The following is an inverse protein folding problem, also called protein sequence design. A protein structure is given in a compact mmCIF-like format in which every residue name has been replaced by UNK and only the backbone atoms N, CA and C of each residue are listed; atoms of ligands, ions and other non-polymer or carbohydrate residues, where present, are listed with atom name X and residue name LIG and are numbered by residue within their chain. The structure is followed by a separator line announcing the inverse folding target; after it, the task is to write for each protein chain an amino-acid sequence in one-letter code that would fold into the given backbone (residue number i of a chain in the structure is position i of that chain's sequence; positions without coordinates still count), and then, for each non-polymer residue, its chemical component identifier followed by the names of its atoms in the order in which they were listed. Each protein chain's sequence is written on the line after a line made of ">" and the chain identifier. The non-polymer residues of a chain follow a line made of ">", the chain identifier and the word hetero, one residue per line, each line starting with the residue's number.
data_IF_486902513963
#
_entry.id   IF_486902513963
#
_cell.length_a   1.000
_cell.length_b   1.000
_cell.length_c   1.000
_cell.angle_alpha   90.00
_cell.angle_beta   90.00
_cell.angle_gamma   90.00
#
_symmetry.space_group_name_H-M   'P 1'
#
loop_
_entity.id
_entity.type
_entity.pdbx_description
1 polymer ?
#
# COMPACT_ATOMS: atom_id res chain seq x y z
N UNK A 1 -7.31 7.98 -12.30
CA UNK A 1 -6.89 8.93 -11.36
C UNK A 1 -5.19 9.46 -12.40
N UNK A 2 -4.98 10.98 -11.85
CA UNK A 2 -4.20 11.39 -12.97
C UNK A 2 -2.70 10.92 -12.54
N UNK A 3 -1.95 10.83 -13.82
CA UNK A 3 -0.59 10.22 -12.97
C UNK A 3 0.79 10.49 -12.39
N UNK A 4 0.25 12.25 -12.18
CA UNK A 4 0.49 12.98 -11.14
C UNK A 4 0.13 12.73 -9.67
N UNK A 5 -0.30 11.53 -9.27
CA UNK A 5 -1.21 11.20 -7.97
C UNK A 5 0.00 9.25 -8.11
N UNK A 6 0.64 8.80 -9.08
CA UNK A 6 1.40 7.73 -8.95
C UNK A 6 2.58 8.05 -8.48
N UNK A 7 3.38 8.66 -8.85
CA UNK A 7 4.68 9.24 -8.38
C UNK A 7 4.68 9.51 -6.99
N UNK A 8 3.58 10.59 -6.45
CA UNK A 8 3.15 10.89 -4.86
C UNK A 8 2.69 9.56 -4.37
N UNK A 9 2.13 9.07 -4.67
CA UNK A 9 1.62 7.33 -3.91
C UNK A 9 3.05 6.61 -3.65
N UNK A 10 3.62 6.63 -4.72
CA UNK A 10 5.04 5.83 -4.78
C UNK A 10 5.81 5.98 -3.42
N UNK A 11 6.43 7.81 -3.96
CA UNK A 11 6.77 8.38 -2.58
C UNK A 11 6.73 8.45 -1.47
N UNK A 12 5.37 8.72 -1.12
CA UNK A 12 4.56 8.27 -0.04
C UNK A 12 4.97 6.71 0.69
N UNK A 13 4.50 6.05 -0.19
CA UNK A 13 4.68 4.49 0.36
C UNK A 13 6.26 3.94 0.62
N UNK A 14 7.39 4.64 0.10
CA UNK A 14 8.70 4.14 0.46
C UNK A 14 9.24 4.81 1.88
N UNK A 15 8.32 6.00 1.51
CA UNK A 15 8.24 6.94 3.15
C UNK A 15 7.64 5.99 4.26
N UNK A 16 6.62 5.72 3.94
CA UNK A 16 5.76 4.99 5.32
C UNK A 16 6.97 3.38 5.62
N UNK A 17 6.81 2.65 4.61
CA UNK A 17 7.53 1.50 4.51
C UNK A 17 8.80 1.87 5.38
N UNK A 18 9.60 2.61 5.05
CA UNK A 18 11.39 3.69 5.95
C UNK A 18 11.13 3.68 6.58
N UNK A 19 9.90 4.29 7.73
CA UNK A 19 9.75 4.62 8.65
C UNK A 19 8.77 3.18 9.90
N UNK A 20 8.05 2.59 8.78
CA UNK A 20 7.95 1.05 9.83
C UNK A 20 9.42 0.34 9.60
N UNK A 21 10.30 0.11 8.85
CA UNK A 21 11.11 -0.31 8.92
C UNK A 21 12.30 0.13 10.22
N UNK A 22 12.26 1.41 9.81
CA UNK A 22 13.34 2.05 10.69
C UNK A 22 12.66 1.82 12.11
N UNK A 23 11.63 2.29 12.84
CA UNK A 23 11.04 1.84 13.94
C UNK A 23 11.71 0.02 14.15
N UNK A 24 11.76 -0.59 13.88
CA UNK A 24 12.50 -1.70 14.11
C UNK A 24 13.99 -2.09 14.93
N UNK A 25 14.58 -0.45 14.59
CA UNK A 25 16.16 -0.30 14.71
C UNK A 25 16.72 -0.19 16.27
N UNK A 26 15.32 0.33 16.87
CA UNK A 26 15.45 0.99 18.15
C UNK A 26 14.79 -0.13 19.39
N UNK A 27 15.75 -0.68 20.01
CA UNK A 27 15.46 -1.85 21.21
C UNK A 27 14.49 -1.33 22.04
N UNK A 28 13.69 -1.61 22.19
CA UNK A 28 12.60 -1.37 23.05
C UNK A 28 11.36 -0.22 22.45
N UNK A 29 11.56 0.46 21.48
CA UNK A 29 10.41 1.32 21.00
C UNK A 29 9.37 0.08 20.21
N UNK A 30 10.45 -0.36 18.81
CA UNK A 30 9.79 -1.36 18.34
C UNK A 30 8.19 -1.97 18.47
N UNK A 31 8.15 -2.55 19.79
CA UNK A 31 7.14 -3.07 20.34
C UNK A 31 5.78 -2.29 20.49
N UNK A 32 6.14 -1.18 21.05
CA UNK A 32 5.30 -0.41 21.51
C UNK A 32 5.10 0.88 20.34
N UNK A 33 5.54 1.17 19.29
CA UNK A 33 5.54 1.90 17.89
C UNK A 33 4.09 0.70 16.95
N UNK A 34 4.52 -0.24 17.35
CA UNK A 34 3.52 -1.62 16.52
C UNK A 34 1.91 -0.96 16.97
N UNK A 35 2.06 -1.06 17.75
CA UNK A 35 0.51 -0.55 18.71
C UNK A 35 -0.32 0.52 18.04
N UNK A 36 0.33 1.48 17.85
CA UNK A 36 -0.14 3.00 17.40
C UNK A 36 -0.31 3.03 15.94
N UNK A 37 1.16 2.17 15.38
CA UNK A 37 1.60 2.52 13.97
C UNK A 37 0.73 1.40 13.19
N UNK A 38 0.53 0.49 13.96
CA UNK A 38 -0.45 -0.74 12.98
C UNK A 38 -1.76 -0.02 12.89
N UNK A 39 -2.56 0.36 13.52
CA UNK A 39 -3.70 1.49 13.03
C UNK A 39 -3.89 2.43 12.37
N UNK A 40 -2.68 3.09 12.88
CA UNK A 40 -2.64 4.38 11.78
C UNK A 40 -1.74 3.69 10.12
N UNK A 41 -1.17 2.79 9.78
CA UNK A 41 -0.63 2.51 8.78
C UNK A 41 -2.00 1.52 7.96
N UNK A 42 -2.92 0.49 8.53
CA UNK A 42 -4.24 0.61 7.72
C UNK A 42 -4.90 1.51 7.49
N UNK A 43 -5.39 3.03 8.16
CA UNK A 43 -5.95 3.71 8.00
C UNK A 43 -5.32 4.67 6.72
N UNK A 44 -4.10 5.02 6.97
CA UNK A 44 -3.58 5.39 6.06
C UNK A 44 -3.23 4.55 4.58
N UNK A 45 -3.52 3.17 4.45
CA UNK A 45 -3.89 2.35 3.31
C UNK A 45 -5.03 3.11 2.81
N UNK A 46 -5.91 2.82 3.66
CA UNK A 46 -7.71 3.28 3.21
C UNK A 46 -7.60 4.74 2.62
N UNK A 47 -6.64 5.78 2.70
CA UNK A 47 -7.14 7.12 2.22
C UNK A 47 -6.21 7.02 1.45
N UNK A 48 -4.71 6.30 0.70
CA UNK A 48 -3.93 6.38 -0.48
C UNK A 48 -4.75 5.36 -1.35
N UNK A 49 -5.44 4.34 -0.89
CA UNK A 49 -6.40 3.37 -2.23
C UNK A 49 -7.59 3.55 -2.03
N UNK A 50 -8.57 3.97 -2.68
CA UNK A 50 -9.82 4.00 -2.87
C UNK A 50 -10.26 3.00 -3.13
N UNK A 51 -12.01 2.78 -1.95
CA UNK A 51 -12.21 1.30 -2.76
C UNK A 51 -12.28 -0.30 -1.87
N UNK A 52 -12.72 -1.10 -2.23
CA UNK A 52 -12.56 -2.46 -0.99
C UNK A 52 -11.05 -2.72 -1.58
N UNK A 53 -10.19 -2.64 -2.54
CA UNK A 53 -9.06 -3.17 -2.22
C UNK A 53 -7.76 -2.61 -1.40
N UNK A 54 -8.41 -1.24 -1.21
CA UNK A 54 -7.67 -0.68 -0.28
C UNK A 54 -7.71 -0.63 1.36
N UNK A 55 -9.26 -0.85 1.70
CA UNK A 55 -9.71 -1.42 2.74
C UNK A 55 -9.07 -3.05 3.16
N UNK A 56 -9.30 -3.74 1.91
CA UNK A 56 -8.34 -5.00 2.35
C UNK A 56 -7.17 -5.24 2.89
N UNK A 57 -6.46 -4.01 1.67
CA UNK A 57 -4.72 -4.13 2.09
C UNK A 57 -4.60 -3.36 3.24
N UNK A 58 -5.36 -2.62 3.46
CA UNK A 58 -5.09 -1.43 5.32
C UNK A 58 -5.47 -2.73 6.26
N UNK A 59 -6.34 -3.80 5.60
CA UNK A 59 -6.72 -4.34 6.73
C UNK A 59 -5.23 -5.86 6.93
N UNK A 60 -5.32 -6.02 6.28
CA UNK A 60 -3.90 -7.05 6.03
C UNK A 60 -2.74 -6.25 6.49
N UNK A 61 -2.13 -5.30 6.09
CA UNK A 61 -1.24 -4.23 6.77
C UNK A 61 -1.35 -4.30 8.08
N UNK A 62 -2.29 -3.43 8.87
CA UNK A 62 -2.71 -3.86 10.13
C UNK A 62 -2.45 -5.03 10.71
N UNK A 63 -2.60 -6.51 10.58
CA UNK A 63 -2.45 -7.50 10.57
C UNK A 63 -1.09 -8.15 10.67
N UNK A 64 -0.49 -7.55 9.60
CA UNK A 64 0.86 -7.56 9.44
C UNK A 64 2.05 -7.15 10.69
N UNK A 65 1.67 -6.14 10.78
CA UNK A 65 2.35 -4.96 11.62
C UNK A 65 2.00 -5.63 13.29
N UNK A 66 0.93 -6.04 13.67
CA UNK A 66 0.68 -6.54 14.47
C UNK A 66 1.33 -8.17 15.12
N UNK A 67 1.94 -8.34 14.10
CA UNK A 67 2.28 -9.88 14.20
C UNK A 67 4.22 -10.00 14.27
N UNK A 68 4.62 -10.11 15.38
CA UNK A 68 5.82 -10.30 15.68
C UNK A 68 6.81 -10.71 14.33
N UNK A 69 7.98 -10.55 13.54
CA UNK A 69 8.42 -11.02 12.80
C UNK A 69 7.84 -10.47 10.97
N UNK A 70 7.35 -10.23 10.86
CA UNK A 70 6.30 -10.23 9.52
C UNK A 70 6.37 -8.65 8.94
N UNK A 71 6.97 -7.75 9.70
CA UNK A 71 6.88 -6.41 9.38
C UNK A 71 8.33 -5.76 8.94
N UNK A 72 8.84 -6.72 7.84
CA UNK A 72 10.30 -6.64 6.85
C UNK A 72 9.72 -6.14 5.56
N UNK A 73 8.40 -6.30 5.21
CA UNK A 73 8.08 -6.13 3.81
C UNK A 73 7.21 -4.93 3.69
N UNK A 74 7.51 -4.54 2.52
CA UNK A 74 7.54 -3.41 2.51
C UNK A 74 5.90 -2.88 1.50
N UNK A 75 4.84 -3.01 2.40
CA UNK A 75 3.43 -3.48 2.25
C UNK A 75 2.91 -1.87 1.52
N UNK A 76 3.25 -0.99 1.76
CA UNK A 76 2.75 0.42 1.10
C UNK A 76 3.45 0.55 -0.34
N UNK A 77 4.39 0.35 -0.69
CA UNK A 77 5.17 -0.14 -2.00
C UNK A 77 4.67 -1.23 -2.87
N UNK A 78 4.15 -2.48 -2.25
CA UNK A 78 3.55 -3.50 -2.52
C UNK A 78 2.30 -3.11 -3.19
N UNK A 79 1.80 -2.46 -2.47
CA UNK A 79 0.20 -2.19 -2.83
C UNK A 79 0.12 -1.08 -3.68
N UNK A 80 1.39 -0.18 -4.21
CA UNK A 80 1.33 0.74 -5.26
C UNK A 80 1.80 0.35 -6.67
N UNK A 81 2.68 -1.23 -6.54
CA UNK A 81 3.41 -1.94 -7.16
C UNK A 81 1.47 -2.70 -8.17
N UNK A 82 0.52 -3.12 -7.32
CA UNK A 82 0.03 -4.20 -7.16
C UNK A 82 -1.27 -2.59 -7.93
N UNK A 83 -1.36 -1.65 -7.55
CA UNK A 83 -2.57 -0.51 -8.12
C UNK A 83 -1.94 -0.13 -9.17
N UNK A 84 -1.06 0.13 -9.60
CA UNK A 84 0.01 0.99 -10.64
C UNK A 84 0.39 0.54 -11.78
N UNK A 85 1.21 -0.87 -11.23
CA UNK A 85 1.82 -1.94 -12.37
C UNK A 85 0.59 -2.66 -13.01
N UNK A 86 -0.16 -3.82 -11.76
CA UNK A 86 -0.89 -5.10 -12.30
C UNK A 86 -2.41 -4.15 -12.69
N UNK A 87 -2.85 -3.95 -11.69
CA UNK A 87 -4.63 -3.34 -11.97
C UNK A 87 -4.31 -1.96 -13.18
N UNK A 88 -3.66 -1.93 -13.16
CA UNK A 88 -3.14 -0.46 -14.14
C UNK A 88 -3.22 -1.00 -15.52
N UNK A 89 -2.51 -2.33 -15.48
CA UNK A 89 -2.56 -2.68 -16.91
C UNK A 89 -3.91 -3.73 -17.47
N UNK A 90 -4.42 -4.36 -16.10
CA UNK A 90 -5.46 -4.51 -16.42
C UNK A 90 -7.07 -3.67 -17.43
N UNK A 91 -7.12 -2.38 -16.75
CA UNK A 91 -7.56 -1.44 -16.99
C UNK A 91 -7.45 -1.34 -18.64
N UNK A 92 -6.57 -1.11 -19.06
CA UNK A 92 -5.87 -0.77 -20.42
C UNK A 92 -6.00 -1.72 -21.08
N UNK A 93 -5.87 -3.12 -20.96
CA UNK A 93 -6.38 -4.16 -21.91
C UNK A 93 -8.04 -4.45 -22.00
N UNK A 94 -8.70 -3.74 -20.87
CA UNK A 94 -10.16 -4.09 -20.93
C UNK A 94 -10.91 -3.11 -22.16
N UNK A 95 -10.25 -1.43 -21.94
CA UNK A 95 -10.58 -0.84 -22.65
C UNK A 95 -10.43 -0.61 -24.42
N UNK A 96 -8.63 -1.26 -24.57
CA UNK A 96 -8.78 -1.91 -25.93
C UNK A 96 -8.82 -2.65 -26.64
N UNK A 97 -10.15 -3.41 -25.96
CA UNK A 97 -10.37 -4.90 -26.30
C UNK A 97 -12.05 -4.66 -26.37
N UNK A 98 -13.00 -3.64 -25.87
CA UNK A 98 -13.97 -3.21 -25.83
C UNK A 98 -13.87 -1.90 -26.84
N UNK A 99 -12.96 -1.52 -27.44
CA UNK A 99 -12.41 -0.59 -28.68
C UNK A 99 -12.65 -1.31 -29.61
N UNK A 100 -11.88 -2.52 -29.67
CA UNK A 100 -12.38 -3.05 -31.46
C UNK A 100 -13.58 -4.00 -31.12
N UNK A 101 -14.85 -4.20 -30.84
CA UNK A 101 -15.69 -4.79 -30.46
C UNK A 101 -16.62 -3.47 -31.24
N UNK A 102 -16.49 -2.69 -30.95
CA UNK A 102 -17.23 -1.21 -31.26
C UNK A 102 -16.76 -0.61 -33.04
N UNK A 103 -15.49 -0.97 -33.52
CA UNK A 103 -14.89 -0.27 -35.09
C UNK A 103 -15.33 -1.60 -35.69
#
# INVERSE_FOLDING_TARGET
>A
MKDDNKIKFLFIGLLFDALGMASFIIPGIGAFSDVIWAPLAGWLMTRMYKGRSGQAAGFITFVEELMPGLDIIPTFTLMWIYTYVIKGAKKEKVVETTAKDIS
#
